data_IF_848069557791
#
_entry.id   IF_848069557791
#
_cell.length_a   1.000
_cell.length_b   1.000
_cell.length_c   1.000
_cell.angle_alpha   90.00
_cell.angle_beta   90.00
_cell.angle_gamma   90.00
#
_symmetry.space_group_name_H-M   'P 1'
#
loop_
_entity.id
_entity.type
_entity.pdbx_description
1 polymer ?
#
# COMPACT_ATOMS: atom_id res chain seq x y z
N UNK A 1 13.36 22.71 -26.84
CA UNK A 1 12.88 22.28 -25.92
C UNK A 1 13.43 22.83 -24.59
N UNK A 2 13.02 24.02 -24.08
CA UNK A 2 13.81 24.95 -23.37
C UNK A 2 14.13 24.15 -21.82
N UNK A 3 15.41 23.63 -21.90
CA UNK A 3 15.74 22.94 -20.41
C UNK A 3 15.56 24.15 -19.38
N UNK A 4 14.73 23.97 -18.47
CA UNK A 4 14.11 24.72 -17.18
C UNK A 4 15.47 24.11 -16.85
N UNK A 5 16.49 24.91 -16.47
CA UNK A 5 17.39 24.41 -15.33
C UNK A 5 17.62 24.68 -14.37
N UNK A 6 16.41 23.29 -14.01
CA UNK A 6 16.12 23.19 -12.60
C UNK A 6 16.99 23.02 -11.17
N UNK A 7 17.21 22.97 -10.38
CA UNK A 7 18.61 22.55 -9.22
C UNK A 7 17.22 22.30 -8.38
N UNK A 8 17.42 20.64 -8.05
CA UNK A 8 16.59 20.05 -6.57
C UNK A 8 16.99 19.85 -5.62
N UNK A 9 17.08 20.10 -4.40
CA UNK A 9 17.26 20.37 -3.17
C UNK A 9 16.31 19.39 -2.54
N UNK A 10 16.72 17.84 -1.90
CA UNK A 10 15.91 17.18 -1.07
C UNK A 10 16.63 17.16 0.33
N UNK A 11 15.66 17.75 1.50
CA UNK A 11 16.16 17.77 2.53
C UNK A 11 15.31 16.25 3.42
N UNK A 12 16.13 15.86 3.81
CA UNK A 12 15.95 14.41 4.83
C UNK A 12 16.19 14.49 6.27
N UNK A 13 15.43 14.26 6.59
CA UNK A 13 15.50 14.52 8.47
C UNK A 13 16.19 12.84 9.18
N UNK A 14 16.06 11.99 7.99
CA UNK A 14 17.08 10.88 8.62
C UNK A 14 18.41 10.73 7.96
N UNK A 15 18.96 9.68 8.41
CA UNK A 15 20.80 9.68 7.72
C UNK A 15 20.81 8.76 6.29
N UNK A 16 19.33 7.99 6.24
CA UNK A 16 19.46 7.81 4.86
C UNK A 16 17.77 7.71 4.29
N UNK A 17 17.94 7.78 2.69
CA UNK A 17 16.68 8.01 2.25
C UNK A 17 15.66 6.64 1.89
N UNK A 18 14.31 6.85 2.00
CA UNK A 18 13.55 5.18 1.78
C UNK A 18 12.54 6.02 1.80
N UNK A 19 11.25 5.18 1.57
CA UNK A 19 9.89 5.40 1.05
C UNK A 19 9.32 5.25 2.08
N UNK A 20 9.24 3.94 2.92
CA UNK A 20 8.80 4.50 4.27
C UNK A 20 10.18 3.55 4.97
N UNK A 21 10.77 3.97 6.20
CA UNK A 21 11.97 3.76 7.11
C UNK A 21 12.04 2.62 7.31
N UNK A 22 12.72 1.61 6.51
CA UNK A 22 12.78 0.02 6.63
C UNK A 22 14.05 0.05 7.44
N UNK A 23 13.93 -0.57 8.72
CA UNK A 23 14.93 -1.02 9.12
C UNK A 23 14.97 -2.72 8.54
N UNK A 24 16.36 -3.03 8.71
CA UNK A 24 16.77 -4.13 8.33
C UNK A 24 17.87 -4.65 9.59
N UNK A 25 17.48 -6.07 9.67
CA UNK A 25 18.89 -6.66 10.68
C UNK A 25 18.88 -8.08 9.80
N UNK A 26 20.07 -8.36 10.58
CA UNK A 26 20.53 -9.77 10.56
C UNK A 26 20.13 -10.67 12.01
N UNK A 27 18.85 -11.86 11.71
CA UNK A 27 18.77 -12.53 12.67
C UNK A 27 20.25 -13.53 13.48
N UNK A 28 19.59 -12.86 14.27
CA UNK A 28 21.06 -13.65 15.73
C UNK A 28 21.52 -14.98 15.19
N UNK A 29 20.42 -15.80 15.42
CA UNK A 29 20.89 -17.22 15.14
C UNK A 29 20.81 -17.90 13.67
N UNK A 30 20.07 -17.62 12.64
CA UNK A 30 20.39 -18.13 11.32
C UNK A 30 20.97 -17.42 10.11
N UNK A 31 20.98 -16.07 10.54
CA UNK A 31 21.62 -15.06 9.18
C UNK A 31 20.28 -14.92 8.56
N UNK A 32 19.50 -14.98 8.73
CA UNK A 32 17.95 -14.35 7.57
C UNK A 32 18.24 -13.16 7.75
N UNK A 33 17.26 -12.51 6.76
CA UNK A 33 17.46 -10.59 6.70
C UNK A 33 16.25 -10.49 7.32
N UNK A 34 15.78 -10.18 8.05
CA UNK A 34 14.60 -8.85 8.68
C UNK A 34 14.48 -7.71 7.99
N UNK A 35 12.98 -7.78 7.76
CA UNK A 35 12.93 -6.22 6.97
C UNK A 35 11.17 -5.99 8.07
N UNK A 36 11.80 -4.46 8.61
CA UNK A 36 10.56 -3.88 9.83
C UNK A 36 9.88 -3.13 9.23
N UNK A 37 9.16 -3.04 7.41
CA UNK A 37 8.92 -2.49 6.97
C UNK A 37 7.94 -2.59 5.62
N UNK A 38 7.65 -1.91 4.62
CA UNK A 38 7.27 -2.86 3.38
C UNK A 38 8.26 -4.31 2.73
N UNK A 39 7.41 -5.24 2.87
CA UNK A 39 8.63 -5.91 2.09
C UNK A 39 8.20 -6.55 0.48
N UNK A 40 6.93 -6.09 -0.12
CA UNK A 40 6.50 -6.54 -1.43
C UNK A 40 5.73 -5.66 -2.17
N UNK A 41 6.12 -5.65 -3.15
CA UNK A 41 5.29 -5.05 -3.88
C UNK A 41 4.37 -5.66 -4.90
N UNK A 42 2.84 -5.99 -5.24
CA UNK A 42 1.79 -6.39 -5.88
C UNK A 42 2.33 -5.82 -7.50
N UNK A 43 2.89 -6.92 -8.10
CA UNK A 43 3.20 -6.67 -10.06
C UNK A 43 2.31 -6.29 -10.66
N UNK A 44 0.52 -6.45 -10.44
CA UNK A 44 -0.53 -6.59 -10.74
C UNK A 44 -1.25 -5.26 -10.76
N UNK A 45 -1.43 -4.52 -10.83
CA UNK A 45 -2.00 -2.67 -10.50
C UNK A 45 -1.80 -2.05 -11.51
N UNK A 46 -2.65 -1.28 -11.61
CA UNK A 46 -2.59 0.16 -12.74
C UNK A 46 -1.64 1.15 -12.86
N UNK A 47 -0.93 0.74 -11.46
CA UNK A 47 -0.39 2.08 -11.20
C UNK A 47 1.21 1.63 -11.51
N UNK A 48 1.52 0.33 -11.87
CA UNK A 48 2.43 -0.59 -11.97
C UNK A 48 2.77 -0.11 -13.13
N UNK A 49 3.00 0.48 -14.26
CA UNK A 49 3.88 0.62 -15.45
C UNK A 49 4.76 1.99 -15.15
N UNK A 50 4.63 3.15 -13.81
CA UNK A 50 5.29 3.86 -13.85
C UNK A 50 6.23 3.22 -13.06
N UNK A 51 5.99 2.50 -12.26
CA UNK A 51 7.04 1.70 -11.62
C UNK A 51 8.23 0.62 -12.52
N UNK A 52 7.74 0.41 -12.90
CA UNK A 52 8.25 -0.64 -14.13
C UNK A 52 9.48 0.15 -15.45
N UNK A 53 8.57 1.42 -15.39
CA UNK A 53 9.53 2.71 -16.22
C UNK A 53 11.15 3.32 -15.44
N UNK A 54 10.55 3.08 -14.13
CA UNK A 54 11.40 3.32 -12.97
C UNK A 54 12.50 2.37 -12.91
N UNK A 55 12.19 0.88 -12.45
CA UNK A 55 13.04 -0.35 -12.29
C UNK A 55 13.82 -0.69 -13.81
N UNK A 56 13.23 0.28 -14.92
CA UNK A 56 14.22 -0.35 -16.00
C UNK A 56 15.22 0.73 -16.50
N UNK A 57 14.60 2.29 -16.31
CA UNK A 57 15.39 3.14 -16.07
C UNK A 57 17.22 3.26 -14.74
N UNK A 58 16.55 2.53 -13.72
CA UNK A 58 17.30 2.26 -12.75
C UNK A 58 18.52 0.89 -13.05
N UNK A 59 18.03 0.15 -14.54
CA UNK A 59 18.37 -1.49 -14.83
C UNK A 59 18.24 -2.25 -13.46
N UNK A 60 17.38 -1.98 -12.65
CA UNK A 60 17.16 -3.19 -11.64
C UNK A 60 16.13 -4.09 -12.03
N UNK A 61 15.93 -4.47 -13.20
CA UNK A 61 14.59 -5.47 -13.77
C UNK A 61 15.10 -6.89 -13.35
N UNK A 62 16.78 -7.14 -13.81
CA UNK A 62 16.96 -8.21 -13.66
C UNK A 62 16.84 -8.52 -12.16
N UNK A 63 17.47 -7.89 -11.78
CA UNK A 63 17.75 -7.96 -9.81
C UNK A 63 16.74 -8.02 -8.77
N UNK A 64 15.60 -8.28 -9.77
CA UNK A 64 14.18 -8.50 -8.87
C UNK A 64 13.99 -9.63 -8.48
N UNK A 65 13.80 -10.20 -6.95
CA UNK A 65 13.21 -11.09 -7.16
C UNK A 65 11.78 -11.05 -7.01
N UNK A 66 10.95 -12.01 -8.02
CA UNK A 66 9.92 -12.13 -8.49
C UNK A 66 9.13 -13.66 -7.82
N UNK A 67 7.96 -13.62 -7.53
CA UNK A 67 6.72 -14.17 -7.44
C UNK A 67 5.88 -15.10 -8.65
N UNK A 68 5.81 -15.96 -9.13
CA UNK A 68 4.89 -16.18 -9.78
C UNK A 68 3.21 -16.15 -9.51
N UNK A 69 2.22 -15.40 -10.18
CA UNK A 69 1.23 -15.55 -9.87
C UNK A 69 0.42 -17.34 -9.09
N UNK A 70 0.81 -18.44 -10.06
CA UNK A 70 0.32 -19.22 -9.66
C UNK A 70 1.04 -19.88 -8.21
N UNK A 71 1.95 -19.16 -7.82
CA UNK A 71 2.98 -20.07 -6.71
C UNK A 71 1.70 -19.68 -5.49
N UNK A 72 2.09 -20.42 -4.50
CA UNK A 72 1.48 -20.91 -3.18
C UNK A 72 1.26 -19.44 -2.42
N UNK A 73 2.70 -19.18 -2.25
CA UNK A 73 2.61 -17.49 -1.72
C UNK A 73 2.55 -16.28 -2.10
N UNK A 74 1.69 -16.49 -3.88
CA UNK A 74 0.96 -15.25 -3.81
C UNK A 74 -0.01 -15.57 -4.58
N UNK A 75 -1.17 -16.74 -4.38
CA UNK A 75 -2.60 -16.94 -4.21
C UNK A 75 -2.96 -17.72 -2.74
N UNK A 76 -2.48 -18.22 -2.31
CA UNK A 76 -3.02 -18.32 -0.97
C UNK A 76 -2.87 -17.90 0.29
N UNK A 77 -3.76 -17.32 0.68
CA UNK A 77 -4.62 -16.46 1.75
C UNK A 77 -5.52 -17.00 2.58
N UNK A 78 -5.47 -16.58 4.15
CA UNK A 78 -5.88 -17.36 5.30
C UNK A 78 -6.71 -16.18 6.11
N UNK A 79 -8.05 -16.54 6.64
CA UNK A 79 -8.01 -16.00 7.73
C UNK A 79 -7.94 -16.70 9.29
N UNK A 80 -7.57 -16.38 10.49
CA UNK A 80 -7.67 -17.08 11.39
C UNK A 80 -8.93 -17.12 11.99
N UNK A 81 -9.89 -18.12 12.45
CA UNK A 81 -10.96 -17.73 12.81
C UNK A 81 -11.12 -19.26 13.81
N UNK A 82 -11.80 -19.25 14.73
CA UNK A 82 -12.31 -20.30 15.51
C UNK A 82 -11.02 -21.24 15.74
N UNK A 83 -10.23 -20.94 16.15
CA UNK A 83 -8.94 -22.19 16.48
C UNK A 83 -8.28 -22.65 14.92
N UNK A 84 -8.57 -21.98 14.16
CA UNK A 84 -7.82 -22.57 12.33
C UNK A 84 -7.60 -21.66 11.99
N UNK A 85 -6.89 -22.01 10.67
CA UNK A 85 -6.84 -21.16 9.21
C UNK A 85 -7.56 -21.70 8.39
N UNK A 86 -8.18 -20.75 7.92
CA UNK A 86 -9.16 -20.79 7.23
C UNK A 86 -8.90 -20.27 5.70
N UNK A 87 -8.59 -21.56 4.44
CA UNK A 87 -8.46 -20.95 3.33
C UNK A 87 -9.19 -19.47 2.92
N UNK A 88 -8.96 -18.61 2.33
CA UNK A 88 -9.96 -17.16 1.90
C UNK A 88 -9.72 -17.84 -0.04
N UNK A 89 -10.68 -17.92 -0.67
CA UNK A 89 -11.38 -18.26 -1.92
C UNK A 89 -12.47 -17.75 -2.10
N UNK A 90 -12.23 -16.64 -2.23
CA UNK A 90 -13.44 -15.99 -3.20
C UNK A 90 -14.57 -16.49 -4.37
N UNK A 91 -13.86 -17.38 -5.15
CA UNK A 91 -14.60 -17.59 -6.11
C UNK A 91 -15.82 -19.19 -5.24
N UNK A 92 -14.58 -19.60 -4.18
CA UNK A 92 -15.48 -20.84 -3.82
C UNK A 92 -16.62 -20.42 -2.40
N UNK A 93 -16.35 -18.93 -2.14
CA UNK A 93 -17.05 -18.44 -1.24
C UNK A 93 -18.56 -18.15 -2.23
N UNK A 94 -18.21 -17.29 -3.30
CA UNK A 94 -19.33 -16.74 -4.06
C UNK A 94 -20.04 -18.27 -4.74
N UNK A 95 -19.90 -19.20 -4.89
CA UNK A 95 -19.96 -20.60 -4.79
C UNK A 95 -20.74 -21.49 -3.67
N UNK A 96 -20.76 -21.09 -2.81
CA UNK A 96 -21.11 -21.52 -1.20
C UNK A 96 -20.58 -23.05 -1.20
N UNK A 97 -19.51 -22.93 -1.42
CA UNK A 97 -18.80 -24.37 -1.14
C UNK A 97 -17.92 -24.29 -0.19
N UNK A 98 -17.06 -23.13 0.39
CA UNK A 98 -15.87 -23.24 1.20
C UNK A 98 -16.56 -22.15 2.03
N UNK A 99 -17.11 -21.57 2.80
CA UNK A 99 -17.14 -20.42 3.73
C UNK A 99 -17.29 -21.28 5.38
N UNK A 100 -16.48 -21.09 6.20
CA UNK A 100 -16.52 -21.34 7.41
C UNK A 100 -17.38 -20.47 8.48
N UNK A 101 -17.79 -18.83 7.57
CA UNK A 101 -18.14 -17.64 7.48
C UNK A 101 -19.29 -17.65 7.51
N UNK A 102 -19.90 -18.42 6.85
CA UNK A 102 -21.47 -18.26 6.13
C UNK A 102 -22.16 -19.36 5.40
N UNK A 103 -23.33 -19.45 5.89
CA UNK A 103 -24.29 -20.06 4.57
C UNK A 103 -24.27 -20.32 3.55
N UNK A 104 -24.69 -20.64 2.40
CA UNK A 104 -24.59 -20.62 0.95
C UNK A 104 -26.12 -19.45 0.83
N UNK A 105 -26.73 -19.70 1.62
CA UNK A 105 -28.41 -19.23 1.57
C UNK A 105 -28.41 -17.47 1.73
N UNK A 106 -27.51 -17.26 3.18
CA UNK A 106 -26.86 -15.79 2.83
C UNK A 106 -25.65 -15.20 1.69
N UNK A 107 -25.30 -16.36 1.49
CA UNK A 107 -24.26 -15.42 0.16
C UNK A 107 -25.02 -15.36 -0.90
N UNK A 108 -25.93 -16.21 -1.40
CA UNK A 108 -26.96 -16.40 -2.24
C UNK A 108 -27.86 -14.98 -2.06
N UNK A 109 -28.30 -14.86 -1.03
CA UNK A 109 -29.06 -13.58 -0.43
C UNK A 109 -28.48 -12.51 -1.16
N UNK A 110 -26.71 -12.26 -0.27
CA UNK A 110 -25.66 -11.15 -0.49
C UNK A 110 -26.08 -11.05 -2.03
N UNK A 111 -26.02 -11.57 -2.99
CA UNK A 111 -26.13 -11.45 -4.51
C UNK A 111 -27.71 -11.27 -4.59
N UNK A 112 -28.35 -11.53 -4.57
CA UNK A 112 -29.86 -10.88 -4.57
C UNK A 112 -29.52 -9.60 -4.44
N UNK A 113 -29.65 -8.61 -2.91
CA UNK A 113 -29.14 -7.96 -2.81
C UNK A 113 -28.67 -6.95 -3.63
N UNK A 114 -26.90 -7.01 -4.23
CA UNK A 114 -26.24 -6.63 -5.09
C UNK A 114 -27.23 -6.57 -6.21
N UNK A 115 -27.95 -7.79 -6.65
CA UNK A 115 -28.77 -7.15 -7.86
C UNK A 115 -29.62 -6.19 -8.27
N UNK A 116 -30.28 -6.19 -6.91
CA UNK A 116 -31.42 -5.19 -6.60
C UNK A 116 -30.61 -3.35 -6.23
N UNK A 117 -29.63 -3.86 -5.95
CA UNK A 117 -28.78 -2.35 -5.32
C UNK A 117 -28.68 -1.60 -6.07
N UNK A 118 -29.62 0.03 -6.08
CA UNK A 118 -29.72 0.99 -6.45
C UNK A 118 -27.98 1.90 -6.07
N UNK A 119 -27.33 2.55 -6.44
CA UNK A 119 -26.23 3.57 -5.85
C UNK A 119 -26.65 5.06 -5.47
N UNK A 120 -27.82 4.80 -5.34
CA UNK A 120 -28.38 6.38 -4.29
C UNK A 120 -27.49 6.86 -3.35
N UNK A 121 -26.32 7.09 -3.21
CA UNK A 121 -25.13 7.40 -2.30
C UNK A 121 -24.33 8.82 -3.03
N UNK A 122 -24.84 9.82 -2.57
CA UNK A 122 -24.23 11.01 -2.72
C UNK A 122 -23.06 11.20 -1.40
N UNK A 123 -23.08 10.55 -0.67
CA UNK A 123 -22.18 11.25 0.64
C UNK A 123 -21.22 10.25 0.34
N UNK A 124 -19.81 10.37 1.06
CA UNK A 124 -18.63 9.15 1.36
C UNK A 124 -19.15 9.02 2.57
N UNK A 125 -19.13 7.00 2.19
CA UNK A 125 -19.50 6.07 3.76
C UNK A 125 -18.30 5.66 4.07
N UNK A 126 -18.61 5.03 5.38
CA UNK A 126 -17.42 4.11 5.35
C UNK A 126 -17.77 3.01 4.75
N UNK A 127 -16.27 1.77 4.83
CA UNK A 127 -16.40 0.73 3.75
C UNK A 127 -17.54 -0.17 4.55
N UNK A 128 -17.32 -0.39 5.81
CA UNK A 128 -18.20 -1.43 6.64
C UNK A 128 -20.15 -1.16 6.40
N UNK A 129 -20.18 0.30 6.26
CA UNK A 129 -21.56 0.87 5.97
C UNK A 129 -21.91 0.74 4.42
N UNK A 130 -20.87 0.63 3.46
CA UNK A 130 -21.43 0.59 2.78
C UNK A 130 -21.82 -0.63 2.17
N UNK A 131 -20.37 -2.24 2.74
CA UNK A 131 -21.03 -3.58 2.91
C UNK A 131 -21.85 -3.98 3.55
N UNK A 132 -22.49 -3.70 4.37
CA UNK A 132 -23.63 -3.59 5.57
C UNK A 132 -24.91 -3.76 4.26
N UNK A 133 -24.80 -2.77 3.53
CA UNK A 133 -26.33 -2.80 2.28
C UNK A 133 -26.61 -4.14 1.69
N UNK A 134 -25.98 -4.90 1.30
CA UNK A 134 -25.72 -6.39 0.85
C UNK A 134 -25.45 -7.32 1.20
N UNK A 135 -23.93 -7.01 2.24
CA UNK A 135 -23.16 -8.31 2.78
C UNK A 135 -23.83 -8.66 4.22
N UNK A 136 -23.99 -9.80 4.96
CA UNK A 136 -24.60 -10.50 6.19
C UNK A 136 -23.32 -9.66 7.18
N UNK A 137 -23.51 -9.50 8.69
CA UNK A 137 -22.35 -8.74 9.22
C UNK A 137 -21.18 -9.91 9.68
N UNK A 138 -21.15 -10.84 9.64
CA UNK A 138 -19.91 -12.00 9.66
C UNK A 138 -19.09 -12.05 8.47
N UNK A 139 -19.72 -11.73 7.23
CA UNK A 139 -18.55 -11.93 6.25
C UNK A 139 -17.72 -10.49 5.91
N UNK A 140 -18.18 -9.56 6.76
CA UNK A 140 -18.23 -8.18 6.89
C UNK A 140 -16.64 -8.49 8.32
N UNK A 141 -17.63 -8.59 9.18
CA UNK A 141 -16.22 -8.99 10.35
C UNK A 141 -15.22 -9.53 10.08
N UNK A 142 -15.33 -11.29 9.16
CA UNK A 142 -14.24 -12.06 9.28
C UNK A 142 -13.54 -12.30 7.74
N UNK A 143 -14.16 -10.85 6.90
CA UNK A 143 -13.37 -10.98 5.33
C UNK A 143 -12.80 -9.19 5.41
N UNK A 144 -14.06 -8.85 5.16
CA UNK A 144 -13.85 -7.13 5.04
C UNK A 144 -12.97 -6.68 5.83
N UNK A 145 -13.27 -6.31 7.17
CA UNK A 145 -12.37 -6.12 8.49
C UNK A 145 -11.48 -6.25 8.57
N UNK A 146 -10.59 -7.70 8.25
CA UNK A 146 -9.27 -8.22 8.46
C UNK A 146 -8.65 -7.63 7.66
N UNK A 147 -9.31 -8.09 6.19
CA UNK A 147 -8.06 -7.49 5.13
C UNK A 147 -8.37 -5.65 5.09
N UNK A 148 -8.89 -5.04 5.87
CA UNK A 148 -8.74 -3.50 5.72
C UNK A 148 -7.46 -3.10 6.78
N UNK A 149 -7.52 -3.95 7.85
CA UNK A 149 -6.32 -4.16 8.50
C UNK A 149 -5.42 -4.65 8.32
N UNK A 150 -5.32 -5.51 7.66
CA UNK A 150 -4.12 -5.74 6.64
C UNK A 150 -3.08 -4.91 5.55
N UNK A 151 -4.22 -4.06 5.03
CA UNK A 151 -3.80 -3.09 4.01
C UNK A 151 -3.63 -1.39 4.77
N UNK A 152 -4.58 -1.09 6.24
CA UNK A 152 -4.94 0.43 6.71
C UNK A 152 -4.48 -0.04 7.93
N UNK A 153 -4.10 -1.02 8.46
CA UNK A 153 -3.64 -1.08 10.11
C UNK A 153 -5.49 0.05 10.84
N UNK A 154 -6.47 -0.59 10.56
CA UNK A 154 -7.43 0.01 10.99
C UNK A 154 -8.41 -0.25 10.91
N UNK A 155 -10.05 -0.24 11.00
CA UNK A 155 -11.00 -1.09 11.07
C UNK A 155 -11.60 -0.70 9.86
N UNK A 156 -13.06 -1.30 8.97
CA UNK A 156 -13.44 -0.84 8.22
C UNK A 156 -14.55 0.16 8.29
N UNK A 157 -15.22 0.66 9.52
CA UNK A 157 -15.80 1.67 9.89
C UNK A 157 -15.11 2.75 10.18
N UNK A 158 -13.90 3.08 10.16
CA UNK A 158 -13.11 4.27 9.77
C UNK A 158 -12.78 4.61 8.55
N UNK A 159 -12.51 4.05 7.81
CA UNK A 159 -12.18 4.21 6.59
C UNK A 159 -13.21 4.24 5.31
N UNK A 160 -12.75 5.81 4.88
CA UNK A 160 -13.25 6.03 3.26
C UNK A 160 -13.79 5.54 2.33
N UNK A 161 -15.05 4.90 2.25
CA UNK A 161 -15.26 3.81 0.40
C UNK A 161 -14.52 5.01 -0.32
N UNK A 162 -14.88 6.20 -0.60
CA UNK A 162 -14.46 6.93 -1.54
C UNK A 162 -13.05 6.61 -1.77
N UNK A 163 -12.32 7.03 -0.54
CA UNK A 163 -10.36 7.15 -0.88
C UNK A 163 -9.98 6.03 -0.95
N UNK A 164 -10.52 4.83 0.08
CA UNK A 164 -9.79 3.84 -0.13
C UNK A 164 -10.30 2.70 -1.10
N UNK A 165 -11.78 2.46 -1.86
CA UNK A 165 -11.80 1.66 -2.30
C UNK A 165 -12.84 2.39 -3.08
N UNK A 166 -12.23 3.02 -4.34
CA UNK A 166 -12.75 4.23 -4.84
C UNK A 166 -13.38 3.78 -5.95
N UNK A 167 -12.76 2.31 -6.81
CA UNK A 167 -13.64 1.60 -8.20
C UNK A 167 -14.53 0.92 -7.66
N UNK A 168 -14.55 0.21 -6.36
CA UNK A 168 -15.98 -0.21 -5.59
C UNK A 168 -16.75 1.02 -5.53
N UNK A 169 -16.74 2.40 -5.22
CA UNK A 169 -17.66 3.64 -4.76
C UNK A 169 -17.87 3.88 -6.24
N UNK A 170 -17.49 4.06 -6.89
CA UNK A 170 -17.38 4.60 -8.56
C UNK A 170 -18.55 3.42 -9.51
N UNK A 171 -18.23 2.29 -8.91
CA UNK A 171 -19.19 0.86 -9.41
C UNK A 171 -20.54 0.31 -8.87
N UNK A 172 -20.40 0.55 -7.88
CA UNK A 172 -21.19 0.30 -6.82
C UNK A 172 -22.94 0.40 -7.48
N UNK A 173 -23.84 -0.40 -7.52
CA UNK A 173 -25.06 -0.26 -8.35
C UNK A 173 -25.38 -0.56 -10.01
N UNK A 174 -23.77 -0.85 -10.04
CA UNK A 174 -24.08 -2.30 -11.27
C UNK A 174 -24.33 -3.90 -11.19
N UNK A 175 -24.86 -4.29 -11.82
CA UNK A 175 -25.81 -5.36 -11.97
C UNK A 175 -24.71 -6.40 -11.11
N UNK A 176 -24.71 -7.39 -10.20
CA UNK A 176 -24.18 -8.04 -9.56
C UNK A 176 -22.31 -7.44 -9.33
N UNK A 177 -22.71 -6.31 -8.97
CA UNK A 177 -21.60 -5.44 -8.46
C UNK A 177 -20.14 -6.01 -8.16
N UNK A 178 -21.15 -7.03 -6.21
CA UNK A 178 -20.18 -7.48 -5.20
C UNK A 178 -19.31 -8.74 -6.39
N UNK A 179 -20.21 -9.83 -7.00
CA UNK A 179 -19.46 -10.93 -7.38
C UNK A 179 -18.61 -10.40 -8.19
N UNK A 180 -18.60 -9.66 -9.40
CA UNK A 180 -18.31 -9.20 -10.29
C UNK A 180 -16.23 -8.26 -9.46
N UNK A 181 -16.67 -7.84 -8.49
CA UNK A 181 -15.47 -7.10 -7.66
C UNK A 181 -14.46 -7.95 -7.27
N UNK A 182 -15.26 -8.98 -6.52
CA UNK A 182 -14.05 -9.96 -6.23
C UNK A 182 -13.85 -11.08 -6.97
N UNK A 183 -14.51 -11.24 -8.08
CA UNK A 183 -13.99 -12.20 -8.79
C UNK A 183 -13.41 -12.20 -10.29
N UNK A 184 -13.65 -10.61 -10.48
CA UNK A 184 -12.78 -9.43 -11.82
C UNK A 184 -12.76 -8.62 -11.56
N UNK A 185 -11.89 -8.14 -10.27
CA UNK A 185 -11.59 -6.89 -9.87
C UNK A 185 -10.96 -5.73 -11.30
N UNK A 186 -10.43 -6.63 -11.94
CA UNK A 186 -10.00 -5.86 -13.25
C UNK A 186 -11.04 -5.32 -14.63
N UNK A 187 -12.26 -5.64 -14.01
CA UNK A 187 -13.37 -5.43 -14.73
C UNK A 187 -14.01 -3.74 -14.44
N UNK A 188 -12.85 -3.37 -13.09
CA UNK A 188 -13.48 -2.10 -12.92
C UNK A 188 -12.12 -1.24 -12.53
N UNK A 189 -11.20 -0.46 -13.62
CA UNK A 189 -10.09 0.01 -13.93
C UNK A 189 -10.51 1.25 -13.39
N UNK A 190 -9.87 2.12 -12.83
CA UNK A 190 -9.71 3.47 -12.28
C UNK A 190 -9.13 4.01 -13.66
N UNK A 191 -9.97 5.06 -13.92
CA UNK A 191 -9.50 5.84 -15.40
C UNK A 191 -8.22 6.09 -15.36
N UNK A 192 -7.66 5.18 -16.59
CA UNK A 192 -6.14 5.37 -17.09
C UNK A 192 -5.64 6.98 -17.35
N UNK A 193 -4.34 7.77 -16.36
CA UNK A 193 -4.16 9.14 -17.05
C UNK A 193 -3.49 8.88 -18.42
N UNK A 194 -4.46 9.06 -19.39
CA UNK A 194 -4.22 8.99 -20.91
C UNK A 194 -3.06 9.04 -21.67
N UNK A 195 -2.22 10.25 -21.33
CA UNK A 195 -1.00 10.20 -21.56
C UNK A 195 0.05 10.02 -21.04
N UNK A 196 0.12 9.53 -19.75
CA UNK A 196 1.57 8.86 -19.38
C UNK A 196 1.12 7.24 -19.83
N UNK A 197 0.14 7.03 -20.03
CA UNK A 197 -0.61 5.51 -20.35
C UNK A 197 0.00 5.46 -21.97
N UNK A 198 0.11 6.34 -22.39
CA UNK A 198 0.44 6.09 -24.15
C UNK A 198 1.59 6.89 -24.37
N UNK A 199 2.48 7.43 -23.52
CA UNK A 199 4.11 7.85 -23.80
C UNK A 199 4.62 6.31 -23.03
N UNK A 200 4.70 6.65 -21.97
CA UNK A 200 5.60 5.50 -20.58
C UNK A 200 5.09 4.09 -20.50
N UNK A 201 3.42 3.62 -20.98
CA UNK A 201 2.64 2.68 -20.40
C UNK A 201 3.05 1.53 -21.36
N UNK A 202 2.72 1.89 -22.57
CA UNK A 202 2.42 1.10 -24.11
C UNK A 202 4.39 0.40 -23.74
N UNK A 203 4.93 0.80 -24.40
CA UNK A 203 6.26 0.30 -24.28
C UNK A 203 7.32 -0.29 -23.47
N UNK A 204 6.99 0.27 -22.06
CA UNK A 204 6.91 -0.76 -20.93
C UNK A 204 6.39 -2.02 -20.88
N UNK A 205 5.04 -1.70 -21.03
CA UNK A 205 4.57 -3.44 -20.93
C UNK A 205 5.34 -4.49 -21.60
N UNK A 206 6.19 -3.72 -22.56
CA UNK A 206 6.63 -4.94 -24.03
C UNK A 206 8.24 -5.40 -22.66
N UNK A 207 8.57 -4.85 -22.46
CA UNK A 207 9.99 -5.27 -21.22
C UNK A 207 10.53 -6.32 -21.05
N UNK A 208 9.34 -7.15 -21.16
CA UNK A 208 9.24 -9.16 -20.46
C UNK A 208 8.23 -9.80 -21.15
N UNK A 209 8.03 -10.53 -21.94
CA UNK A 209 7.33 -11.97 -22.06
C UNK A 209 6.71 -12.22 -20.97
N UNK A 210 7.27 -12.11 -19.76
CA UNK A 210 6.76 -12.98 -18.49
C UNK A 210 5.89 -12.23 -17.43
N UNK A 211 6.40 -10.60 -17.34
CA UNK A 211 5.96 -9.59 -17.08
C UNK A 211 4.21 -10.05 -16.57
N UNK A 212 3.62 -10.70 -17.37
CA UNK A 212 2.26 -10.76 -17.09
C UNK A 212 1.78 -12.23 -15.98
N UNK A 213 2.99 -12.59 -15.72
CA UNK A 213 2.54 -13.59 -14.86
C UNK A 213 3.30 -13.33 -13.47
N UNK A 214 4.10 -11.92 -13.14
CA UNK A 214 4.58 -11.77 -12.11
C UNK A 214 3.21 -11.26 -11.09
N UNK A 215 3.31 -11.81 -9.64
CA UNK A 215 2.47 -11.75 -8.90
C UNK A 215 3.17 -10.59 -7.83
N UNK A 216 4.29 -10.77 -6.76
CA UNK A 216 5.00 -9.95 -6.10
C UNK A 216 6.20 -9.66 -6.61
N UNK A 217 6.67 -8.79 -6.07
CA UNK A 217 8.39 -7.90 -6.57
C UNK A 217 8.58 -7.77 -4.90
N UNK A 218 10.35 -8.18 -5.15
CA UNK A 218 10.99 -7.40 -4.41
C UNK A 218 12.16 -7.47 -4.49
N UNK A 219 13.14 -7.09 -3.75
CA UNK A 219 14.91 -7.31 -3.75
C UNK A 219 15.35 -8.21 -2.99
N UNK A 220 16.73 -8.48 -3.22
CA UNK A 220 17.40 -9.49 -2.43
C UNK A 220 17.43 -8.68 -0.83
N UNK A 221 17.67 -7.71 -0.78
CA UNK A 221 17.95 -6.50 0.21
C UNK A 221 16.42 -6.06 0.81
N UNK A 222 15.31 -6.75 0.56
CA UNK A 222 13.89 -6.16 0.36
C UNK A 222 13.68 -4.67 -0.45
N UNK A 223 12.82 -4.20 -0.17
CA UNK A 223 12.58 -2.92 -0.64
C UNK A 223 13.17 -1.67 -0.20
N UNK A 224 14.67 -1.84 0.68
CA UNK A 224 15.22 -0.97 1.22
C UNK A 224 16.32 -1.01 -0.41
N UNK A 225 17.09 -1.74 -0.44
CA UNK A 225 17.93 -2.12 -1.81
C UNK A 225 17.48 -1.36 -3.24
N UNK A 226 16.20 -1.31 -3.36
CA UNK A 226 15.60 -0.14 -4.56
C UNK A 226 15.90 1.89 -4.27
N UNK A 227 15.69 1.12 -2.52
CA UNK A 227 16.48 3.09 -2.59
C UNK A 227 17.77 3.57 -2.27
N UNK A 228 18.42 2.24 -1.66
CA UNK A 228 19.95 2.35 -1.98
C UNK A 228 20.44 2.78 -3.42
N UNK A 229 19.52 1.69 -4.66
CA UNK A 229 19.85 2.18 -5.92
C UNK A 229 19.66 3.60 -6.15
N UNK A 230 18.46 4.15 -6.06
CA UNK A 230 17.59 5.38 -6.50
C UNK A 230 18.94 6.17 -5.90
N UNK A 231 19.44 6.40 -4.55
CA UNK A 231 20.38 6.98 -3.81
C UNK A 231 21.22 7.32 -4.77
N UNK A 232 21.90 6.34 -5.27
CA UNK A 232 23.25 6.16 -5.66
C UNK A 232 22.92 6.71 -7.06
N UNK A 233 22.47 6.46 -7.84
CA UNK A 233 21.90 7.02 -9.00
C UNK A 233 21.46 8.48 -9.22
N UNK A 234 20.73 8.74 -8.28
CA UNK A 234 20.91 10.77 -7.95
C UNK A 234 22.44 11.43 -7.45
N UNK A 235 23.09 10.35 -6.96
CA UNK A 235 24.63 10.84 -6.68
C UNK A 235 25.65 10.87 -7.69
N UNK A 236 24.98 9.70 -8.81
CA UNK A 236 26.25 9.50 -9.61
C UNK A 236 25.71 10.46 -11.23
N UNK A 237 24.61 10.65 -11.30
CA UNK A 237 24.91 11.70 -12.51
C UNK A 237 24.41 13.60 -12.15
N UNK A 238 25.84 14.01 -11.94
CA UNK A 238 26.24 15.56 -11.49
C UNK A 238 25.24 16.36 -12.51
N UNK A 239 24.55 16.24 -13.63
CA UNK A 239 23.63 16.69 -15.02
C UNK A 239 22.28 16.65 -14.24
N UNK A 240 21.89 16.39 -13.76
CA UNK A 240 20.32 16.55 -12.45
C UNK A 240 20.73 17.28 -11.88
N UNK A 241 21.60 17.91 -11.35
CA UNK A 241 21.83 19.16 -10.36
C UNK A 241 20.33 18.83 -9.10
N UNK A 242 20.86 17.85 -8.74
CA UNK A 242 20.10 17.06 -7.28
C UNK A 242 21.26 17.52 -5.99
N UNK A 243 20.89 18.26 -5.08
CA UNK A 243 21.32 17.80 -4.02
C UNK A 243 20.94 17.56 -2.97
N UNK A 244 21.33 16.42 -2.71
CA UNK A 244 20.63 15.43 -1.87
C UNK A 244 21.37 15.67 0.10
N UNK A 245 20.29 16.37 0.98
CA UNK A 245 20.81 16.91 2.16
C UNK A 245 20.54 15.52 3.54
N UNK A 246 21.56 15.08 4.07
CA UNK A 246 20.88 13.87 5.01
C UNK A 246 20.96 14.94 6.48
N UNK A 247 20.41 14.38 7.68
CA UNK A 247 20.32 14.74 8.43
C UNK A 247 19.82 16.33 9.09
N UNK A 248 19.03 16.65 7.92
CA UNK A 248 18.76 18.03 7.68
C UNK A 248 17.05 18.12 7.96
N UNK A 249 17.28 18.56 9.62
CA UNK A 249 15.49 18.66 9.75
C UNK A 249 15.02 20.01 9.41
N UNK A 250 13.84 20.24 8.90
CA UNK A 250 12.82 21.15 8.55
C UNK A 250 12.43 21.80 9.93
N UNK A 251 12.62 23.03 10.29
CA UNK A 251 12.04 23.39 11.71
C UNK A 251 11.08 23.88 11.62
N UNK A 252 11.01 25.63 9.85
CA UNK A 252 10.28 25.91 9.66
C UNK A 252 9.92 26.37 8.25
N UNK A 253 9.11 26.31 7.77
CA UNK A 253 8.67 26.80 6.62
C UNK A 253 7.70 28.21 6.39
N UNK A 254 7.82 29.27 6.20
CA UNK A 254 7.71 30.87 5.68
C UNK A 254 7.40 31.38 4.03
N UNK A 255 6.87 32.06 4.23
CA UNK A 255 7.12 32.62 2.64
C UNK A 255 7.37 34.20 2.67
N UNK A 256 8.30 34.65 1.40
CA UNK A 256 8.24 36.06 1.30
C UNK A 256 7.17 36.98 1.41
N UNK A 257 6.89 38.35 1.89
CA UNK A 257 6.07 39.37 1.73
C UNK A 257 4.93 39.46 0.41
N UNK A 258 5.76 39.09 -0.82
CA UNK A 258 5.21 38.92 -2.13
C UNK A 258 4.80 37.54 -2.32
N UNK A 259 4.76 36.78 -1.49
CA UNK A 259 4.79 34.72 -1.73
C UNK A 259 5.02 34.74 -2.99
N UNK A 260 6.45 34.94 -3.68
CA UNK A 260 7.12 34.32 -5.02
C UNK A 260 7.93 33.16 -4.53
N UNK A 261 8.19 33.12 -2.97
CA UNK A 261 9.28 32.06 -2.63
C UNK A 261 8.80 31.82 -1.24
N UNK A 262 9.35 30.29 -1.23
CA UNK A 262 9.47 29.47 -0.11
C UNK A 262 10.82 30.09 0.83
N UNK A 263 10.87 30.00 1.95
CA UNK A 263 11.77 30.02 2.72
C UNK A 263 12.18 29.31 3.89
N UNK A 264 12.77 27.99 3.57
CA UNK A 264 12.88 27.17 5.00
C UNK A 264 13.83 26.91 6.11
N UNK A 265 13.69 27.02 7.09
CA UNK A 265 14.63 27.07 8.41
C UNK A 265 15.59 25.96 8.57
N UNK A 266 16.46 25.80 8.31
CA UNK A 266 17.33 24.53 8.49
C UNK A 266 18.33 24.40 10.15
N UNK A 267 18.13 24.30 11.25
CA UNK A 267 18.98 24.84 12.14
C UNK A 267 19.11 25.99 12.43
N UNK A 268 20.17 26.82 11.70
CA UNK A 268 20.41 28.28 11.96
C UNK A 268 20.38 28.86 10.94
N UNK A 269 20.34 28.32 9.78
CA UNK A 269 20.68 28.55 8.67
C UNK A 269 19.35 29.01 7.77
N UNK A 270 18.86 30.04 7.06
CA UNK A 270 17.62 30.28 6.15
C UNK A 270 18.28 29.67 4.44
N UNK A 271 17.32 29.27 3.85
CA UNK A 271 17.22 28.49 2.57
C UNK A 271 15.92 29.05 2.07
N UNK A 272 16.46 29.69 0.47
CA UNK A 272 15.12 29.80 -0.14
C UNK A 272 14.91 28.67 -1.46
N UNK A 273 13.26 28.81 -1.92
CA UNK A 273 13.48 28.19 -3.19
C UNK A 273 12.24 29.00 -4.09
N UNK A 274 11.74 28.61 -4.81
CA UNK A 274 11.00 28.76 -5.79
C UNK A 274 9.68 27.87 -5.53
N UNK A 275 9.99 26.43 -5.61
CA UNK A 275 8.51 25.45 -5.09
C UNK A 275 9.17 24.64 -4.12
N UNK A 276 8.12 24.48 -3.22
CA UNK A 276 8.26 23.53 -2.51
C UNK A 276 7.69 21.48 -2.76
N UNK A 277 8.41 20.82 -2.46
CA UNK A 277 7.24 19.90 -2.40
C UNK A 277 7.37 19.10 -1.06
N UNK A 278 6.11 19.11 -0.53
CA UNK A 278 6.22 18.27 0.86
C UNK A 278 5.94 16.56 0.70
N UNK A 279 6.94 15.87 1.04
CA UNK A 279 6.86 14.72 0.97
C UNK A 279 6.80 13.84 2.46
N UNK A 280 6.92 14.88 3.41
CA UNK A 280 6.66 14.50 4.81
C UNK A 280 5.31 14.10 5.17
N UNK A 281 5.05 13.19 6.46
CA UNK A 281 3.89 13.33 6.88
C UNK A 281 2.85 13.89 7.34
N UNK A 282 1.89 14.12 7.37
CA UNK A 282 0.77 14.91 7.67
C UNK A 282 1.00 15.60 8.93
N UNK A 283 1.26 15.34 10.23
CA UNK A 283 1.82 15.54 11.59
C UNK A 283 2.88 16.19 11.48
N UNK A 284 3.93 16.23 10.79
CA UNK A 284 5.31 16.63 10.42
C UNK A 284 5.16 18.22 9.85
N UNK A 285 4.39 17.70 8.89
CA UNK A 285 4.37 19.10 7.76
C UNK A 285 3.33 20.07 8.40
N UNK A 286 2.14 19.60 9.78
CA UNK A 286 1.88 20.80 10.07
C UNK A 286 2.48 21.54 11.38
N UNK A 287 3.46 20.88 12.04
CA UNK A 287 3.72 21.72 12.65
C UNK A 287 5.35 22.68 12.12
N UNK A 288 5.40 22.72 11.12
CA UNK A 288 6.67 23.43 10.49
C UNK A 288 5.92 24.48 9.21
N UNK A 289 4.34 24.37 9.47
CA UNK A 289 4.00 25.65 8.42
C UNK A 289 3.55 26.53 9.26
N UNK A 290 3.78 28.13 8.68
CA UNK A 290 3.27 28.68 9.34
C UNK A 290 1.88 29.10 10.21
N UNK A 291 1.37 29.54 11.46
CA UNK A 291 0.31 29.53 11.94
C UNK A 291 -0.83 30.44 11.28
N UNK A 292 -0.21 31.01 10.50
CA UNK A 292 -1.13 31.79 9.63
C UNK A 292 -2.10 30.74 8.66
N UNK A 293 -1.97 29.65 8.06
CA UNK A 293 -2.20 28.74 7.09
C UNK A 293 -3.59 28.02 7.58
N UNK A 294 -4.38 28.61 9.27
CA UNK A 294 -4.99 27.70 9.64
C UNK A 294 -5.79 26.82 8.88
N UNK A 295 -6.30 27.03 7.88
CA UNK A 295 -6.93 26.04 7.24
C UNK A 295 -6.19 24.51 6.68
N UNK A 296 -5.21 24.84 6.15
CA UNK A 296 -3.98 23.60 5.63
C UNK A 296 -3.97 23.31 7.10
N UNK A 297 -4.06 23.71 7.85
CA UNK A 297 -2.65 23.31 9.43
C UNK A 297 -4.29 22.11 9.93
N UNK A 298 -5.55 22.95 9.82
CA UNK A 298 -6.74 21.79 10.42
C UNK A 298 -7.25 20.74 9.35
N UNK A 299 -6.69 21.38 8.14
CA UNK A 299 -6.73 19.58 7.22
C UNK A 299 -5.69 18.73 7.43
N UNK A 300 -4.55 19.56 8.14
CA UNK A 300 -3.77 17.97 8.28
C UNK A 300 -3.37 17.66 9.42
N UNK A 301 -4.05 18.32 10.54
CA UNK A 301 -4.16 17.86 12.00
C UNK A 301 -5.47 16.93 12.22
N UNK A 302 -6.13 16.93 11.03
CA UNK A 302 -7.15 16.30 11.10
C UNK A 302 -6.80 14.91 10.83
N UNK A 303 -5.87 14.76 9.87
CA UNK A 303 -5.13 13.26 8.98
C UNK A 303 -4.68 12.25 10.55
N UNK A 304 -5.59 11.39 10.82
CA UNK A 304 -5.11 10.25 11.42
C UNK A 304 -4.32 9.26 11.27
N UNK A 305 -3.46 8.81 12.21
CA UNK A 305 -2.41 7.86 11.58
C UNK A 305 -2.83 6.42 12.99
N UNK A 306 -2.79 5.28 11.49
CA UNK A 306 -2.49 3.76 12.92
C UNK A 306 -0.88 3.61 13.03
N UNK A 307 -0.63 2.97 14.54
CA UNK A 307 0.65 2.40 14.56
C UNK A 307 0.30 1.39 14.59
N UNK A 308 1.96 0.09 14.08
CA UNK A 308 2.00 -1.30 14.22
C UNK A 308 3.38 -1.27 14.77
N UNK A 309 3.42 -1.91 14.85
CA UNK A 309 4.30 -2.89 15.83
C UNK A 309 4.76 -4.37 14.56
N UNK A 310 5.66 -4.46 14.10
CA UNK A 310 6.54 -5.56 13.31
C UNK A 310 7.01 -6.27 14.21
N UNK A 311 6.72 -7.71 14.03
CA UNK A 311 7.89 -8.86 15.27
C UNK A 311 7.88 -9.66 14.12
N UNK A 312 9.39 -9.77 13.90
CA UNK A 312 10.20 -10.53 13.70
C UNK A 312 10.27 -12.40 14.26
N UNK A 313 9.71 -13.57 14.32
CA UNK A 313 10.00 -14.60 14.87
C UNK A 313 11.17 -15.81 13.66
N UNK A 314 11.43 -16.40 14.51
CA UNK A 314 12.36 -16.98 13.17
C UNK A 314 12.52 -18.51 13.56
N UNK A 315 12.11 -19.65 13.41
CA UNK A 315 12.07 -20.73 13.84
C UNK A 315 13.02 -21.96 13.29
N UNK A 316 13.81 -22.36 14.20
CA UNK A 316 14.90 -24.37 13.20
C UNK A 316 13.59 -24.81 12.35
N UNK A 317 14.15 -25.40 11.55
CA UNK A 317 13.04 -26.27 10.63
C UNK A 317 12.61 -27.69 11.68
N UNK A 318 14.14 -27.94 12.69
CA UNK A 318 14.03 -29.00 13.45
C UNK A 318 12.63 -28.79 14.77
N UNK A 319 12.29 -27.14 14.99
CA UNK A 319 11.15 -27.07 16.00
C UNK A 319 10.11 -27.23 15.60
N UNK A 320 10.03 -26.59 14.25
CA UNK A 320 8.34 -26.81 13.19
C UNK A 320 8.18 -27.82 13.13
N UNK A 321 9.00 -28.96 12.63
CA UNK A 321 8.71 -30.63 12.39
C UNK A 321 8.28 -30.37 10.99
N UNK A 322 7.38 -31.15 10.41
CA UNK A 322 7.05 -31.38 9.35
C UNK A 322 5.96 -30.26 8.87
N UNK A 323 5.72 -29.23 9.97
CA UNK A 323 4.57 -28.19 9.65
C UNK A 323 4.61 -27.47 8.24
N UNK A 324 4.24 -27.55 6.96
CA UNK A 324 4.26 -27.38 5.81
C UNK A 324 3.14 -26.31 5.47
N UNK A 325 3.23 -24.97 6.10
CA UNK A 325 2.02 -24.08 6.13
C UNK A 325 2.30 -23.51 4.34
N UNK A 326 1.87 -23.33 3.32
CA UNK A 326 2.24 -22.72 2.34
C UNK A 326 0.75 -21.68 2.13
N UNK A 327 1.45 -20.83 2.10
CA UNK A 327 0.58 -19.15 1.19
C UNK A 327 0.94 -17.73 1.78
N UNK A 328 0.71 -17.11 1.64
CA UNK A 328 1.58 -15.96 1.62
C UNK A 328 1.51 -15.24 3.77
N UNK A 329 0.43 -15.75 4.02
CA UNK A 329 0.41 -15.11 5.46
C UNK A 329 -1.15 -15.47 5.43
N UNK A 330 -1.81 -15.39 6.84
CA UNK A 330 -3.19 -15.06 7.31
C UNK A 330 -3.39 -13.52 8.00
N UNK A 331 -4.61 -13.38 8.20
CA UNK A 331 -5.05 -12.05 8.98
C UNK A 331 -6.46 -12.33 10.05
N UNK A 332 -6.41 -11.87 10.98
CA UNK A 332 -7.20 -11.92 11.77
C UNK A 332 -8.20 -11.36 12.39
N UNK A 333 -9.52 -11.81 12.09
CA UNK A 333 -10.60 -10.46 12.53
C UNK A 333 -10.28 -10.05 13.70
N UNK A 334 -11.05 -8.68 13.50
CA UNK A 334 -11.31 -7.84 14.98
C UNK A 334 -11.95 -8.29 15.80
N UNK A 335 -12.87 -9.04 15.44
CA UNK A 335 -13.96 -9.80 16.16
C UNK A 335 -13.15 -11.13 17.07
N UNK A 336 -11.90 -11.45 16.64
CA UNK A 336 -11.26 -12.28 17.16
C UNK A 336 -10.67 -12.32 18.21
N UNK A 337 -10.91 -11.89 19.70
CA UNK A 337 -9.92 -11.27 20.86
C UNK A 337 -9.33 -12.55 21.11
N UNK A 338 -9.50 -13.71 20.87
CA UNK A 338 -8.62 -14.61 21.51
C UNK A 338 -6.87 -14.58 21.17
N UNK A 339 -6.82 -13.56 20.19
CA UNK A 339 -5.09 -13.68 20.09
C UNK A 339 -4.93 -11.90 19.92
N UNK A 340 -5.76 -10.97 20.10
CA UNK A 340 -5.54 -10.17 20.10
C UNK A 340 -4.93 -9.22 20.61
N UNK A 341 -3.43 -8.38 20.49
CA UNK A 341 -3.67 -8.00 19.59
C UNK A 341 -2.95 -7.95 18.16
N UNK A 342 -2.90 -8.95 17.33
CA UNK A 342 -2.42 -9.24 16.50
C UNK A 342 -3.09 -8.89 15.00
N UNK A 343 -2.81 -8.18 14.24
CA UNK A 343 -3.75 -8.25 12.91
C UNK A 343 -3.19 -9.65 11.68
N UNK A 344 -2.39 -9.66 11.46
CA UNK A 344 -1.54 -11.00 10.88
C UNK A 344 -0.57 -11.53 10.66
N UNK A 345 -0.49 -12.25 10.24
CA UNK A 345 1.20 -13.12 10.01
C UNK A 345 1.18 -13.32 8.73
N UNK A 346 2.92 -12.79 8.22
CA UNK A 346 3.26 -13.18 6.64
C UNK A 346 4.15 -14.29 7.09
N UNK A 347 4.29 -14.92 6.30
CA UNK A 347 5.02 -16.33 5.81
C UNK A 347 5.98 -15.72 5.09
N UNK A 348 7.36 -15.28 5.65
CA UNK A 348 8.05 -14.57 4.33
C UNK A 348 9.11 -15.53 3.90
#
# INVERSE_FOLDING_TARGET
LIHSIYTYTRQEQSAAVGLIRQFSTTGAFFGQQFNFGPKIIRAKNYKMPALYYMLNDLNMIDSLLISDLRASSSNKRYIYSSNSLNPVNFREIMFGKISPFESPIQILSTIGKDIFFDKNINEDLSIHDFFIKFCPPRMIDNIIDPIMYGIYATNSKSLSLQFCLNSAWKHAGTRFFLARFLLSPNEFPLKKNSLLYNEIMQPTFSLSKDSKFWGMISTTTGLSGLMGILENQLSSKPELKINLNLNSKIEKISFRKNKTKAVLKISKSLHEFDHVFSTVAAPQLYHVLPTRLIELRNSLESIKYSSVASVMLEYSTKDVGDFKLEGFGFLVPSAETSIAPIIGVIFD
#
